data_IF_214135023849
#
_entry.id   IF_214135023849
#
_cell.length_a   1.000
_cell.length_b   1.000
_cell.length_c   1.000
_cell.angle_alpha   90.00
_cell.angle_beta   90.00
_cell.angle_gamma   90.00
#
_symmetry.space_group_name_H-M   'P 1'
#
loop_
_entity.id
_entity.type
_entity.pdbx_description
1 polymer ?
#
# COMPACT_ATOMS: atom_id res chain seq x y z
N UNK A 1 -14.30 14.32 12.30
CA UNK A 1 -13.62 13.32 10.55
C UNK A 1 -13.54 11.95 11.06
N UNK A 2 -13.87 11.16 10.51
CA UNK A 2 -13.70 9.79 11.06
C UNK A 2 -12.93 8.67 10.34
N UNK A 3 -11.35 9.43 10.44
CA UNK A 3 -10.64 8.47 9.96
C UNK A 3 -10.65 6.61 9.58
N UNK A 4 -11.32 6.36 10.18
CA UNK A 4 -12.21 5.16 10.44
C UNK A 4 -12.92 4.60 9.15
N UNK A 5 -13.57 5.87 8.52
CA UNK A 5 -14.35 5.78 7.40
C UNK A 5 -13.72 5.88 6.17
N UNK A 6 -12.07 6.49 5.92
CA UNK A 6 -11.25 6.33 5.14
C UNK A 6 -10.72 5.37 5.14
N UNK A 7 -10.20 4.47 6.44
CA UNK A 7 -9.75 3.55 6.23
C UNK A 7 -10.61 2.52 5.69
N UNK A 8 -12.07 2.45 6.31
CA UNK A 8 -12.58 1.48 5.83
C UNK A 8 -12.76 1.02 4.12
N UNK A 9 -12.96 2.61 3.44
CA UNK A 9 -12.99 2.57 2.16
C UNK A 9 -11.66 2.32 1.41
N UNK A 10 -10.38 2.56 1.99
CA UNK A 10 -9.35 2.57 1.30
C UNK A 10 -9.20 0.82 1.57
N UNK A 11 -9.33 0.49 2.41
CA UNK A 11 -9.37 -1.45 2.71
C UNK A 11 -10.31 -1.44 1.89
N UNK A 12 -11.60 -1.49 1.47
CA UNK A 12 -12.63 -2.08 0.44
C UNK A 12 -11.63 -1.70 -1.09
N UNK A 13 -11.46 -0.98 -1.38
CA UNK A 13 -10.93 -0.42 -2.85
C UNK A 13 -9.53 -1.07 -3.35
N UNK A 14 -8.83 -1.44 -2.05
CA UNK A 14 -7.24 -1.96 -2.36
C UNK A 14 -7.89 -3.52 -2.44
N UNK A 15 -8.93 -4.26 -1.73
CA UNK A 15 -9.35 -5.15 -2.09
C UNK A 15 -9.46 -5.58 -3.38
N UNK A 16 -10.62 -5.19 -4.06
CA UNK A 16 -10.76 -4.98 -5.17
C UNK A 16 -9.76 -4.69 -6.17
N UNK A 17 -8.77 -3.85 -5.85
CA UNK A 17 -7.81 -3.53 -6.73
C UNK A 17 -6.83 -4.34 -7.20
N UNK A 18 -6.53 -5.56 -5.88
CA UNK A 18 -5.70 -6.83 -6.50
C UNK A 18 -6.54 -7.39 -7.12
N UNK A 19 -7.83 -8.16 -6.60
CA UNK A 19 -8.49 -8.92 -7.87
C UNK A 19 -8.32 -8.37 -9.48
N UNK A 20 -8.74 -7.19 -9.53
CA UNK A 20 -8.62 -6.37 -11.02
C UNK A 20 -6.88 -6.32 -11.70
N UNK A 21 -6.40 -6.72 -10.96
CA UNK A 21 -4.96 -6.72 -11.25
C UNK A 21 -4.23 -7.81 -11.89
N UNK A 22 -4.77 -8.67 -10.89
CA UNK A 22 -4.75 -10.46 -11.21
C UNK A 22 -5.69 -10.85 -12.93
N UNK A 23 -6.78 -10.25 -12.44
CA UNK A 23 -7.31 -10.71 -13.38
C UNK A 23 -6.69 -10.15 -14.77
N UNK A 24 -6.19 -8.68 -14.68
CA UNK A 24 -5.66 -8.38 -15.84
C UNK A 24 -4.18 -9.01 -16.37
N UNK A 25 -3.58 -9.39 -15.36
CA UNK A 25 -1.98 -10.03 -15.49
C UNK A 25 -2.44 -11.97 -15.91
N UNK A 26 -3.37 -12.44 -16.94
CA UNK A 26 -4.18 -13.25 -16.75
C UNK A 26 -3.78 -13.57 -18.46
N UNK A 27 -4.06 -12.23 -19.51
CA UNK A 27 -3.68 -12.22 -20.62
C UNK A 27 -2.67 -11.25 -21.24
N UNK A 28 -2.38 -10.29 -19.88
CA UNK A 28 -1.51 -8.99 -20.66
C UNK A 28 -0.12 -9.04 -19.47
N UNK A 29 1.08 -8.85 -19.85
CA UNK A 29 2.46 -8.88 -19.13
C UNK A 29 2.94 -8.12 -18.03
N UNK A 30 3.31 -8.42 -17.20
CA UNK A 30 3.06 -7.75 -15.95
C UNK A 30 3.68 -6.68 -16.11
N UNK A 31 5.01 -6.21 -16.61
CA UNK A 31 5.33 -4.85 -17.32
C UNK A 31 4.44 -3.73 -18.01
N UNK A 32 3.28 -4.59 -18.92
CA UNK A 32 2.19 -3.70 -19.57
C UNK A 32 1.11 -3.38 -18.59
N UNK A 33 0.78 -4.41 -17.37
CA UNK A 33 -0.14 -4.16 -16.70
C UNK A 33 0.28 -2.98 -15.94
N UNK A 34 1.49 -2.86 -15.48
CA UNK A 34 1.92 -2.21 -14.23
C UNK A 34 1.85 -0.82 -14.58
N UNK A 35 2.66 -0.26 -15.33
CA UNK A 35 2.15 1.41 -16.10
C UNK A 35 0.75 1.80 -16.00
N UNK A 36 0.08 0.95 -16.47
CA UNK A 36 -1.40 1.25 -15.79
C UNK A 36 -1.93 1.39 -15.54
N UNK A 37 -1.86 0.89 -14.28
CA UNK A 37 -2.68 0.67 -13.04
C UNK A 37 -2.02 1.68 -12.80
N UNK A 38 -1.13 2.05 -12.35
CA UNK A 38 -0.03 3.25 -11.73
C UNK A 38 -0.20 4.42 -12.15
N UNK A 39 -0.01 4.22 -13.77
CA UNK A 39 -0.66 5.68 -14.52
C UNK A 39 -2.42 6.55 -14.36
N UNK A 40 -3.02 5.10 -13.71
CA UNK A 40 -4.41 5.05 -13.25
C UNK A 40 -4.79 6.02 -11.96
N UNK A 41 -3.46 5.56 -11.39
CA UNK A 41 -3.44 6.00 -9.61
C UNK A 41 -2.67 7.28 -9.99
N UNK A 42 -2.15 7.60 -10.67
CA UNK A 42 -1.44 8.76 -10.65
C UNK A 42 -2.15 9.80 -10.87
N UNK A 43 -2.92 9.45 -11.69
CA UNK A 43 -4.14 10.62 -12.63
C UNK A 43 -5.44 10.86 -11.62
N UNK A 44 -5.59 9.57 -11.00
CA UNK A 44 -6.88 9.58 -9.81
C UNK A 44 -6.20 10.64 -8.73
N UNK A 45 -5.21 10.25 -8.17
CA UNK A 45 -4.21 11.18 -6.87
C UNK A 45 -4.14 12.71 -7.76
N UNK A 46 -3.82 12.91 -8.87
CA UNK A 46 -3.51 14.13 -8.83
C UNK A 46 -4.73 15.22 -9.49
N UNK A 47 -5.56 14.65 -10.11
CA UNK A 47 -7.27 14.94 -10.22
C UNK A 47 -8.13 15.29 -8.54
N UNK A 48 -7.51 13.97 -7.87
CA UNK A 48 -8.32 14.36 -6.52
C UNK A 48 -7.62 16.00 -5.98
N UNK A 49 -6.22 15.93 -5.82
CA UNK A 49 -5.45 17.31 -5.26
C UNK A 49 -5.74 18.46 -5.93
N UNK A 50 -5.93 18.52 -7.13
CA UNK A 50 -6.79 19.52 -7.77
C UNK A 50 -7.87 19.99 -7.21
N UNK A 51 -9.04 18.82 -7.66
CA UNK A 51 -10.40 18.91 -6.98
C UNK A 51 -10.61 19.72 -5.36
N UNK A 52 -9.40 18.99 -4.60
CA UNK A 52 -9.44 19.62 -3.23
C UNK A 52 -8.84 21.10 -3.61
N UNK A 53 -8.28 21.32 -4.24
CA UNK A 53 -7.38 22.73 -4.05
C UNK A 53 -6.25 22.68 -2.97
N UNK A 54 -5.63 21.03 -2.94
CA UNK A 54 -4.94 20.97 -1.98
C UNK A 54 -3.45 21.15 -2.44
N UNK A 55 -3.19 20.97 -3.79
CA UNK A 55 -1.97 21.03 -4.95
C UNK A 55 -1.48 22.46 -4.37
N UNK A 56 0.03 22.09 -4.35
CA UNK A 56 1.04 23.66 -4.09
C UNK A 56 2.47 22.86 -4.53
N UNK A 57 2.96 23.44 -4.73
CA UNK A 57 4.10 23.69 -5.73
C UNK A 57 5.32 23.49 -4.27
N UNK A 58 5.51 22.30 -3.63
CA UNK A 58 7.01 22.75 -2.54
C UNK A 58 8.07 23.22 -2.77
N UNK A 59 8.61 23.81 -2.18
CA UNK A 59 10.55 24.04 -2.07
C UNK A 59 11.04 22.66 -2.06
N UNK A 60 12.02 22.98 -3.49
CA UNK A 60 12.85 21.87 -4.06
C UNK A 60 13.65 21.33 -2.46
N UNK A 61 14.19 22.30 -1.47
CA UNK A 61 14.94 21.99 -0.63
C UNK A 61 14.28 21.83 1.09
N UNK A 62 13.19 21.41 0.84
CA UNK A 62 12.34 20.57 2.04
C UNK A 62 12.87 19.78 2.40
N UNK A 63 13.14 19.00 3.26
CA UNK A 63 13.11 17.56 3.82
C UNK A 63 12.13 17.04 3.86
N UNK A 64 10.64 17.46 3.79
CA UNK A 64 9.35 16.32 3.49
C UNK A 64 9.64 16.25 2.00
N UNK A 65 10.02 17.04 1.13
CA UNK A 65 9.58 16.60 -0.41
C UNK A 65 11.26 15.38 -0.83
N UNK A 66 12.23 15.17 0.25
CA UNK A 66 12.88 14.63 0.55
C UNK A 66 12.35 13.33 1.03
N UNK A 67 11.24 13.01 1.95
CA UNK A 67 10.71 11.61 2.15
C UNK A 67 9.97 11.37 1.32
N UNK A 68 9.58 12.36 0.55
CA UNK A 68 8.06 12.28 -0.36
C UNK A 68 8.66 11.05 -1.81
N UNK A 69 10.47 11.78 -1.97
CA UNK A 69 10.80 10.65 -2.95
C UNK A 69 11.45 8.88 -2.34
N UNK A 70 11.46 8.93 -0.98
CA UNK A 70 11.71 8.03 -0.68
C UNK A 70 10.75 7.03 -0.42
N UNK A 71 9.45 7.67 -0.21
CA UNK A 71 8.40 7.01 -0.13
C UNK A 71 8.21 6.24 -1.35
N UNK A 72 8.04 7.34 -2.57
CA UNK A 72 8.18 7.10 -4.25
C UNK A 72 8.66 5.66 -4.44
N UNK A 73 10.42 5.63 -4.01
CA UNK A 73 11.14 5.00 -3.97
C UNK A 73 11.01 3.73 -3.55
N UNK A 74 10.41 3.46 -2.44
CA UNK A 74 9.67 2.19 -1.53
C UNK A 74 8.64 1.58 -2.63
N UNK A 75 7.29 2.69 -3.11
CA UNK A 75 6.43 2.09 -3.57
C UNK A 75 7.03 1.60 -5.06
N UNK A 76 7.67 2.33 -5.49
CA UNK A 76 8.53 1.93 -6.59
C UNK A 76 8.70 0.02 -6.97
N UNK A 77 9.78 -0.22 -5.67
CA UNK A 77 9.98 -1.14 -5.21
C UNK A 77 8.63 -1.90 -5.27
N UNK A 78 7.56 -1.85 -3.67
CA UNK A 78 6.79 -2.60 -3.79
C UNK A 78 5.84 -2.80 -5.03
N UNK A 79 5.76 -1.96 -5.08
CA UNK A 79 4.19 -2.54 -6.54
C UNK A 79 5.79 -3.05 -7.82
N UNK A 80 6.62 -3.26 -7.95
CA UNK A 80 7.01 -4.54 -9.25
C UNK A 80 6.80 -5.17 -8.24
N UNK A 81 7.45 -5.55 -6.99
CA UNK A 81 7.63 -7.00 -6.06
C UNK A 81 6.20 -7.53 -6.12
N UNK A 82 5.09 -6.73 -5.97
CA UNK A 82 3.80 -7.05 -5.21
C UNK A 82 2.98 -7.83 -6.74
N UNK A 83 3.70 -6.80 -7.93
CA UNK A 83 2.81 -7.15 -9.39
C UNK A 83 3.27 -8.55 -9.76
N UNK A 84 4.91 -8.74 -9.71
CA UNK A 84 5.44 -9.50 -10.01
C UNK A 84 5.22 -11.05 -9.22
N UNK A 85 5.05 -11.09 -7.74
CA UNK A 85 4.59 -11.65 -7.06
C UNK A 85 3.13 -12.52 -7.54
N UNK A 86 2.00 -11.46 -8.01
CA UNK A 86 0.97 -11.65 -8.61
C UNK A 86 1.07 -12.35 -10.23
N UNK A 87 1.81 -12.18 -10.89
CA UNK A 87 1.97 -12.92 -12.30
C UNK A 87 1.89 -14.23 -11.70
N UNK A 88 3.22 -14.04 -11.00
CA UNK A 88 3.45 -15.81 -10.73
C UNK A 88 3.02 -16.57 -9.25
N UNK A 89 1.66 -16.18 -8.93
CA UNK A 89 1.75 -16.98 -8.26
C UNK A 89 -0.07 -16.92 -7.47
N UNK A 90 -0.52 -17.80 -6.57
CA UNK A 90 -2.11 -17.37 -6.15
C UNK A 90 -2.26 -16.05 -5.41
N UNK A 91 -3.60 -15.80 -5.36
CA UNK A 91 -3.95 -14.09 -4.86
C UNK A 91 -4.40 -14.55 -3.53
N UNK A 92 -4.57 -15.64 -2.75
CA UNK A 92 -4.77 -16.33 -1.63
C UNK A 92 -3.04 -16.28 -0.92
N UNK A 93 -2.22 -16.28 -1.35
CA UNK A 93 -0.99 -16.37 -1.10
C UNK A 93 0.04 -15.22 -0.93
N UNK A 94 -0.44 -14.61 -2.10
CA UNK A 94 0.33 -13.45 -2.22
C UNK A 94 -0.14 -11.95 -1.93
N UNK A 95 -1.59 -11.58 -1.34
CA UNK A 95 -2.18 -10.88 -0.61
C UNK A 95 -2.04 -10.84 0.64
N UNK A 96 -2.00 -11.67 1.53
CA UNK A 96 -1.95 -11.66 3.08
C UNK A 96 -0.39 -11.66 3.02
N UNK A 97 0.58 -12.41 2.48
CA UNK A 97 2.01 -11.67 2.81
C UNK A 97 2.48 -10.34 2.36
N UNK A 98 1.70 -9.84 1.12
CA UNK A 98 1.60 -8.11 1.19
C UNK A 98 1.46 -7.61 2.06
N UNK A 99 0.33 -8.17 2.44
CA UNK A 99 -0.35 -7.59 4.00
C UNK A 99 0.22 -7.98 5.29
N UNK A 100 1.19 -7.83 5.43
CA UNK A 100 2.69 -8.04 6.44
C UNK A 100 2.76 -6.34 6.24
N UNK A 101 2.72 -5.80 5.47
CA UNK A 101 3.07 -4.19 5.67
C UNK A 101 2.49 -3.27 6.49
N UNK A 102 1.33 -3.83 7.16
CA UNK A 102 0.59 -3.50 8.43
C UNK A 102 1.03 -3.58 9.27
N UNK A 103 2.05 -4.82 9.73
CA UNK A 103 2.67 -5.44 10.59
C UNK A 103 3.72 -4.26 10.82
N UNK A 104 4.50 -4.09 9.68
CA UNK A 104 5.75 -3.76 9.75
C UNK A 104 5.30 -1.91 9.63
N UNK A 105 4.57 -1.47 9.17
CA UNK A 105 4.22 -0.20 8.94
C UNK A 105 3.58 0.60 10.54
N UNK A 106 2.95 -0.55 11.46
CA UNK A 106 2.78 -0.47 12.80
C UNK A 106 4.17 -0.68 13.77
N UNK A 107 5.14 -1.07 13.16
CA UNK A 107 6.17 -1.32 14.43
C UNK A 107 7.08 -0.05 13.76
N UNK A 108 7.40 0.74 12.62
CA UNK A 108 8.07 1.71 12.39
C UNK A 108 7.17 2.47 13.11
N UNK A 109 5.88 2.96 12.87
CA UNK A 109 5.22 4.09 13.49
C UNK A 109 5.82 4.10 15.14
N UNK A 110 5.43 2.92 16.05
CA UNK A 110 6.30 2.95 17.40
C UNK A 110 7.68 3.37 17.05
N UNK A 111 8.37 2.47 16.60
CA UNK A 111 9.70 2.73 16.42
C UNK A 111 10.45 4.11 16.50
N UNK A 112 9.67 4.47 15.31
CA UNK A 112 10.45 5.84 14.28
C UNK A 112 9.41 7.33 14.58
N UNK A 113 8.09 7.12 14.97
CA UNK A 113 7.31 7.99 15.36
C UNK A 113 6.84 8.28 16.73
N UNK A 114 7.60 7.27 17.61
CA UNK A 114 7.37 6.98 19.20
C UNK A 114 5.97 6.87 19.13
N UNK A 115 5.34 6.57 18.73
CA UNK A 115 3.51 6.47 18.75
C UNK A 115 3.31 4.97 20.24
N UNK A 116 2.30 5.70 20.76
CA UNK A 116 2.15 4.86 22.34
C UNK A 116 1.32 3.58 21.89
N UNK A 117 2.08 2.32 22.23
CA UNK A 117 2.02 1.10 21.98
C UNK A 117 0.95 0.77 23.33
N UNK A 118 -0.22 0.21 23.52
CA UNK A 118 -0.74 -0.56 24.57
C UNK A 118 -0.51 -1.66 23.95
N UNK A 119 -0.64 -3.04 25.09
CA UNK A 119 -0.41 -4.39 25.10
C UNK A 119 -1.27 -4.64 24.35
N UNK A 120 -3.08 -4.32 24.20
CA UNK A 120 -4.08 -4.54 23.16
C UNK A 120 -3.39 -4.62 21.52
N UNK A 121 -2.73 -3.37 21.21
CA UNK A 121 -2.25 -3.04 20.00
C UNK A 121 -0.91 -4.10 19.59
N UNK A 122 -0.39 -4.31 20.55
CA UNK A 122 0.85 -5.29 20.45
C UNK A 122 0.20 -7.01 20.29
N UNK A 123 -0.41 -7.02 20.92
CA UNK A 123 -1.62 -8.89 20.58
C UNK A 123 -2.25 -8.16 19.12
N UNK A 124 -2.49 -7.88 19.18
CA UNK A 124 -3.18 -7.30 17.67
C UNK A 124 -1.94 -7.36 16.15
N UNK A 125 -1.13 -6.99 16.55
CA UNK A 125 0.37 -7.02 15.71
C UNK A 125 0.55 -8.36 15.73
N UNK A 126 0.92 -9.14 16.82
CA UNK A 126 1.18 -10.38 16.86
C UNK A 126 0.75 -11.35 16.21
N UNK A 127 -1.13 -11.20 16.89
CA UNK A 127 -2.15 -12.38 16.01
C UNK A 127 -2.18 -11.96 14.51
N UNK A 128 -2.17 -10.69 14.14
CA UNK A 128 -2.02 -10.65 12.22
C UNK A 128 -0.96 -11.40 11.79
N UNK A 129 0.31 -11.02 11.89
CA UNK A 129 1.26 -11.48 12.12
C UNK A 129 1.56 -13.13 11.81
N UNK A 130 0.86 -13.67 12.73
CA UNK A 130 0.15 -14.96 13.29
C UNK A 130 -1.10 -16.02 11.98
N UNK A 131 -2.14 -14.82 11.65
CA UNK A 131 -3.11 -15.11 10.86
C UNK A 131 -2.27 -14.92 9.35
N UNK A 132 -1.15 -14.18 9.11
CA UNK A 132 -0.96 -14.34 7.47
C UNK A 132 0.03 -15.64 7.39
N UNK A 133 0.82 -15.86 8.65
CA UNK A 133 1.32 -17.21 8.13
C UNK A 133 1.12 -18.12 8.00
N UNK A 134 -0.32 -18.19 8.57
CA UNK A 134 -1.44 -19.97 8.40
C UNK A 134 -1.99 -19.70 7.28
N UNK A 135 -1.84 -18.19 6.94
CA UNK A 135 -2.58 -18.36 5.35
C UNK A 135 -1.99 -18.77 4.15
N UNK A 136 -0.43 -18.30 4.41
CA UNK A 136 0.62 -18.44 3.27
C UNK A 136 1.24 -19.75 3.68
N UNK A 137 1.15 -20.44 4.26
CA UNK A 137 1.82 -21.86 4.29
C UNK A 137 0.39 -23.08 4.06
#
# INVERSE_FOLDING_TARGET
MNYVLWALLAMGCYSFAFLFMKIALQDLPTFTVMPIAVGTLAVGATTVAALFGEWSIPSAASRSVGFAFAAGICLAGAVVGYFRALSTGPVSTVVPIFGMFLVGGALLGVVILGEGVTARKALGIAFGAVAVVLIAT
#
